data_IF_858450261379
#
_entry.id   IF_858450261379
#
_cell.length_a   1.000
_cell.length_b   1.000
_cell.length_c   1.000
_cell.angle_alpha   90.00
_cell.angle_beta   90.00
_cell.angle_gamma   90.00
#
_symmetry.space_group_name_H-M   'P 1'
#
loop_
_entity.id
_entity.type
_entity.pdbx_description
1 polymer ?
#
# COMPACT_ATOMS: atom_id res chain seq x y z
N UNK A 1 10.66 -10.75 10.61
CA UNK A 1 11.20 -9.63 9.83
C UNK A 1 10.15 -8.78 9.36
N UNK A 2 9.80 -7.91 9.74
CA UNK A 2 8.63 -6.88 8.84
C UNK A 2 9.50 -5.95 8.11
N UNK A 3 8.74 -5.62 7.18
CA UNK A 3 9.05 -4.93 5.76
C UNK A 3 7.96 -3.80 5.41
N UNK A 4 8.77 -2.84 5.00
CA UNK A 4 7.56 -1.78 4.38
C UNK A 4 8.56 -1.48 3.34
N UNK A 5 7.56 -1.04 2.52
CA UNK A 5 8.51 -0.30 1.02
C UNK A 5 7.93 0.64 0.59
N UNK A 6 8.63 1.84 0.67
CA UNK A 6 8.05 2.94 -0.32
C UNK A 6 7.40 3.04 -1.35
N UNK A 7 6.59 3.99 -1.67
CA UNK A 7 6.23 4.71 -3.45
C UNK A 7 7.40 5.16 -3.93
N UNK A 8 7.21 5.28 -4.76
CA UNK A 8 8.29 5.78 -5.61
C UNK A 8 8.46 4.81 -7.78
N UNK A 9 7.03 4.62 -7.60
CA UNK A 9 6.94 3.84 -9.19
C UNK A 9 7.93 2.53 -9.00
N UNK A 10 8.71 2.32 -9.99
CA UNK A 10 9.64 1.14 -10.83
C UNK A 10 10.52 1.39 -9.82
N UNK A 11 10.85 2.87 -9.27
CA UNK A 11 12.26 2.91 -8.70
C UNK A 11 12.26 1.85 -7.00
N UNK A 12 10.93 2.49 -6.50
CA UNK A 12 10.96 1.34 -4.88
C UNK A 12 10.38 0.01 -5.50
N UNK A 13 9.98 -0.15 -6.10
CA UNK A 13 9.95 -1.75 -6.72
C UNK A 13 11.13 -2.16 -6.89
N UNK A 14 12.21 -1.84 -7.47
CA UNK A 14 13.46 -2.33 -7.87
C UNK A 14 14.28 -2.28 -6.33
N UNK A 15 13.94 -1.21 -5.80
CA UNK A 15 14.84 -1.12 -4.49
C UNK A 15 14.54 -2.04 -3.71
N UNK A 16 13.30 -2.23 -3.30
CA UNK A 16 12.76 -3.31 -2.50
C UNK A 16 12.98 -4.96 -2.30
N UNK A 17 13.11 -4.99 -4.07
CA UNK A 17 13.35 -6.16 -4.47
C UNK A 17 14.97 -6.71 -4.20
N UNK A 18 15.86 -5.80 -4.57
CA UNK A 18 16.93 -5.53 -3.86
C UNK A 18 17.21 -6.08 -2.28
N UNK A 19 16.21 -5.06 -1.52
CA UNK A 19 16.45 -5.75 -0.27
C UNK A 19 15.88 -7.06 0.21
N UNK A 20 14.87 -7.62 -0.83
CA UNK A 20 14.52 -8.84 -0.80
C UNK A 20 15.34 -9.89 -0.57
N UNK A 21 16.25 -9.42 -2.06
CA UNK A 21 17.67 -10.12 -2.72
C UNK A 21 18.64 -10.23 -1.15
N UNK A 22 18.98 -9.11 -1.15
CA UNK A 22 19.68 -9.53 0.30
C UNK A 22 19.42 -10.07 1.90
N UNK A 23 18.40 -10.06 2.27
CA UNK A 23 18.38 -10.46 2.78
C UNK A 23 17.83 -12.36 2.69
N UNK A 24 18.10 -12.70 1.43
CA UNK A 24 18.00 -13.82 0.73
C UNK A 24 19.34 -14.42 0.83
N UNK A 25 20.25 -13.77 1.22
CA UNK A 25 21.61 -13.69 1.04
C UNK A 25 21.85 -14.10 2.39
N UNK A 26 21.47 -14.00 3.55
CA UNK A 26 21.73 -13.56 5.28
C UNK A 26 21.25 -14.82 5.72
N UNK A 27 22.05 -15.85 6.38
CA UNK A 27 21.90 -17.34 6.54
C UNK A 27 21.44 -17.38 8.00
N UNK A 28 20.32 -17.89 8.67
CA UNK A 28 19.94 -17.36 9.99
C UNK A 28 20.08 -19.00 10.86
N UNK A 29 20.04 -20.22 9.51
CA UNK A 29 19.80 -21.62 10.37
C UNK A 29 20.67 -22.05 9.34
N UNK A 30 21.15 -23.51 9.33
CA UNK A 30 21.87 -24.40 8.47
C UNK A 30 21.23 -25.65 8.72
N UNK A 31 20.75 -25.85 9.75
CA UNK A 31 19.66 -27.59 9.95
C UNK A 31 18.26 -27.25 10.49
N UNK A 32 17.37 -27.98 9.99
CA UNK A 32 17.27 -28.99 9.36
C UNK A 32 17.84 -29.05 7.76
N UNK A 33 17.83 -27.94 7.23
CA UNK A 33 17.67 -26.62 5.72
C UNK A 33 18.19 -25.78 6.31
N UNK A 34 18.86 -24.93 5.42
CA UNK A 34 19.74 -23.66 5.58
C UNK A 34 18.30 -22.87 5.17
N UNK A 35 18.36 -21.99 6.06
CA UNK A 35 17.53 -20.63 6.05
C UNK A 35 17.42 -19.74 6.12
N UNK A 36 17.03 -18.55 5.57
CA UNK A 36 17.61 -17.27 5.67
C UNK A 36 16.93 -16.09 5.73
N UNK A 37 16.92 -15.11 5.91
CA UNK A 37 16.22 -13.84 6.48
C UNK A 37 14.89 -14.00 6.16
N UNK A 38 14.69 -14.12 4.53
CA UNK A 38 13.32 -13.84 3.74
C UNK A 38 12.68 -14.94 4.40
N UNK A 39 13.03 -15.74 4.87
CA UNK A 39 11.95 -17.47 5.02
C UNK A 39 11.38 -16.76 6.46
N UNK A 40 11.66 -15.64 7.19
CA UNK A 40 10.67 -15.35 8.51
C UNK A 40 10.49 -13.75 8.05
N UNK A 41 10.17 -13.41 7.13
CA UNK A 41 9.46 -12.24 7.03
C UNK A 41 7.61 -12.47 7.51
N UNK A 42 7.89 -12.26 8.00
CA UNK A 42 6.22 -12.47 8.82
C UNK A 42 5.04 -11.20 8.46
N UNK A 43 5.64 -10.08 8.14
CA UNK A 43 4.68 -8.84 7.40
C UNK A 43 5.74 -8.30 6.56
N UNK A 44 4.55 -7.85 5.39
CA UNK A 44 4.89 -7.13 4.33
C UNK A 44 3.79 -5.94 3.67
N UNK A 45 4.22 -4.56 4.20
CA UNK A 45 3.87 -3.56 3.39
C UNK A 45 4.05 -2.82 2.34
N UNK A 46 3.43 -2.25 1.68
CA UNK A 46 3.62 -1.15 0.93
C UNK A 46 3.04 -0.05 -0.18
N UNK A 47 2.95 0.83 -0.52
CA UNK A 47 2.41 1.95 -1.23
C UNK A 47 2.99 1.96 -2.83
N UNK A 48 2.31 1.99 -4.07
CA UNK A 48 2.33 2.52 -4.80
C UNK A 48 3.14 1.20 -5.87
N UNK A 49 4.63 1.44 -6.29
CA UNK A 49 5.73 0.90 -6.76
C UNK A 49 6.25 -0.61 -5.84
N UNK A 50 6.37 0.15 -4.18
CA UNK A 50 6.60 -0.58 -3.05
C UNK A 50 5.34 -1.95 -3.07
N UNK A 51 4.34 -1.44 -3.39
CA UNK A 51 3.20 -2.50 -3.04
C UNK A 51 3.16 -3.82 -4.67
N UNK A 52 3.19 -3.34 -5.43
CA UNK A 52 3.93 -4.38 -6.24
C UNK A 52 4.86 -5.24 -5.86
N UNK A 53 5.54 -4.74 -5.38
CA UNK A 53 7.17 -6.00 -4.92
C UNK A 53 6.25 -6.62 -3.71
N UNK A 54 5.31 -6.02 -2.75
CA UNK A 54 4.81 -6.25 -1.83
C UNK A 54 3.95 -7.77 -1.93
N UNK A 55 3.09 -7.35 -2.49
CA UNK A 55 2.11 -8.27 -2.87
C UNK A 55 2.81 -9.68 -3.86
N UNK A 56 4.20 -8.97 -4.98
CA UNK A 56 4.22 -10.18 -6.02
C UNK A 56 5.14 -11.24 -4.79
N UNK A 57 5.99 -10.81 -3.76
CA UNK A 57 6.65 -11.69 -1.94
C UNK A 57 5.38 -11.98 -1.45
N UNK A 58 4.63 -12.03 -1.07
CA UNK A 58 3.19 -12.49 -0.55
C UNK A 58 2.41 -13.43 -1.65
N UNK A 59 2.44 -13.34 -3.03
CA UNK A 59 1.53 -14.10 -4.38
C UNK A 59 2.60 -15.63 -3.97
N UNK A 60 3.91 -15.33 -4.52
CA UNK A 60 4.44 -16.27 -5.36
C UNK A 60 5.53 -16.77 -4.06
N UNK A 61 5.54 -15.85 -3.05
CA UNK A 61 6.37 -16.37 -1.74
C UNK A 61 7.73 -16.56 -1.83
N UNK A 62 8.56 -17.17 -0.48
CA UNK A 62 10.57 -16.41 -0.40
C UNK A 62 10.92 -17.70 -2.02
N UNK A 63 10.33 -18.77 -2.49
CA UNK A 63 10.34 -19.63 -3.35
C UNK A 63 10.57 -19.75 -4.99
N UNK A 64 9.61 -18.15 -5.09
CA UNK A 64 8.92 -17.94 -6.37
C UNK A 64 9.32 -16.19 -6.67
N UNK A 65 9.87 -15.55 -5.58
CA UNK A 65 9.80 -14.11 -5.98
C UNK A 65 10.63 -13.73 -7.17
N UNK A 66 12.03 -14.64 -7.39
CA UNK A 66 13.43 -14.74 -7.78
C UNK A 66 12.82 -13.93 -8.98
N UNK A 67 11.80 -14.15 -9.97
CA UNK A 67 11.31 -13.80 -11.75
C UNK A 67 11.40 -12.79 -11.17
N UNK A 68 10.79 -11.84 -10.80
CA UNK A 68 10.38 -10.53 -9.98
C UNK A 68 10.92 -9.42 -11.10
N UNK A 69 12.31 -9.57 -11.07
CA UNK A 69 13.34 -8.71 -12.03
C UNK A 69 12.53 -8.78 -13.46
N UNK A 70 12.57 -10.27 -14.46
CA UNK A 70 12.18 -10.59 -15.39
C UNK A 70 10.76 -10.34 -15.78
N UNK A 71 9.91 -10.55 -14.64
CA UNK A 71 8.35 -10.15 -14.86
C UNK A 71 8.12 -8.80 -14.70
N UNK A 72 8.77 -7.77 -14.01
CA UNK A 72 8.30 -6.35 -13.80
C UNK A 72 9.60 -5.65 -14.14
N UNK A 73 10.24 -5.57 -13.61
CA UNK A 73 11.29 -4.69 -13.77
C UNK A 73 12.17 -4.33 -14.94
N UNK A 74 12.35 -5.44 -15.64
CA UNK A 74 12.94 -4.95 -17.07
C UNK A 74 11.41 -5.18 -18.17
N UNK A 75 10.30 -5.28 -17.91
CA UNK A 75 9.15 -5.05 -18.63
C UNK A 75 8.38 -3.49 -18.86
N UNK A 76 8.47 -3.28 -19.71
CA UNK A 76 7.40 -1.95 -19.98
C UNK A 76 6.07 -2.27 -19.78
N UNK A 77 5.69 -2.12 -18.33
CA UNK A 77 4.32 -2.27 -18.05
C UNK A 77 3.60 -1.13 -18.05
N UNK A 78 4.11 0.32 -18.10
CA UNK A 78 3.92 1.21 -18.57
C UNK A 78 3.33 1.55 -20.07
N UNK A 79 4.30 0.72 -20.90
CA UNK A 79 3.79 1.27 -22.68
C UNK A 79 2.58 1.07 -22.99
N UNK A 80 1.95 -0.23 -22.27
CA UNK A 80 0.40 0.10 -22.80
C UNK A 80 -0.31 0.78 -21.97
N UNK A 81 0.43 1.54 -20.94
CA UNK A 81 -0.60 2.87 -20.78
C UNK A 81 -0.47 4.16 -21.29
N UNK A 82 -2.12 4.47 -22.27
CA UNK A 82 -1.95 5.41 -23.17
C UNK A 82 -1.25 6.72 -21.98
N UNK A 83 -0.89 7.24 -21.91
CA UNK A 83 0.55 8.15 -21.17
C UNK A 83 0.35 9.25 -22.25
N UNK A 84 -0.29 9.44 -23.24
CA UNK A 84 -0.60 10.49 -24.04
C UNK A 84 -1.51 11.40 -23.18
N UNK A 85 -1.06 13.16 -22.97
CA UNK A 85 -1.81 13.83 -22.72
C UNK A 85 -2.63 14.20 -23.96
N UNK A 86 -3.71 13.15 -24.33
CA UNK A 86 -4.55 13.63 -24.95
C UNK A 86 -5.66 14.75 -24.85
N UNK A 87 -6.65 14.96 -25.59
CA UNK A 87 -8.18 15.77 -24.92
C UNK A 87 -9.02 14.80 -24.19
N UNK A 88 -8.79 13.83 -25.07
CA UNK A 88 -10.24 12.29 -24.57
C UNK A 88 -9.42 11.97 -23.04
N UNK A 89 -8.31 12.16 -22.56
CA UNK A 89 -7.50 11.60 -21.51
C UNK A 89 -8.12 12.97 -20.02
N UNK A 90 -8.04 14.24 -20.70
CA UNK A 90 -8.59 14.89 -19.56
C UNK A 90 -10.21 15.10 -19.97
N UNK A 91 -10.54 14.89 -20.79
CA UNK A 91 -12.46 14.32 -20.37
C UNK A 91 -12.46 13.49 -19.52
N UNK A 92 -11.51 12.07 -19.14
CA UNK A 92 -12.14 11.50 -18.53
C UNK A 92 -11.26 11.36 -16.87
N UNK A 93 -10.49 12.30 -16.57
CA UNK A 93 -10.36 13.04 -15.74
C UNK A 93 -11.07 13.53 -15.12
N UNK A 94 -11.72 14.88 -16.16
CA UNK A 94 -13.08 15.92 -15.96
C UNK A 94 -14.01 15.11 -15.59
N UNK A 95 -14.78 13.67 -16.21
CA UNK A 95 -15.70 13.27 -15.69
C UNK A 95 -15.56 12.06 -14.30
N UNK A 96 -14.64 11.97 -14.34
CA UNK A 96 -14.17 11.01 -12.88
C UNK A 96 -14.34 9.74 -13.43
N UNK A 97 -12.42 9.24 -13.70
CA UNK A 97 -12.48 7.58 -13.64
C UNK A 97 -13.34 6.58 -14.06
N UNK A 98 -13.67 6.58 -15.03
CA UNK A 98 -14.95 5.35 -15.36
C UNK A 98 -13.77 4.10 -15.34
N UNK A 99 -14.01 3.48 -13.96
CA UNK A 99 -13.23 2.30 -13.58
C UNK A 99 -12.58 1.43 -14.37
N UNK A 100 -11.20 2.11 -15.10
CA UNK A 100 -10.48 1.46 -16.11
C UNK A 100 -9.82 0.27 -15.70
N UNK A 101 -10.28 -0.41 -15.65
CA UNK A 101 -9.99 -2.10 -15.57
C UNK A 101 -8.40 -2.36 -16.78
N UNK A 102 -8.96 -1.67 -17.66
CA UNK A 102 -7.93 -1.43 -18.52
C UNK A 102 -6.35 -0.73 -18.13
N UNK A 103 -5.27 -1.13 -19.32
CA UNK A 103 -3.95 -0.75 -19.08
C UNK A 103 -3.03 -1.88 -18.11
N UNK A 104 -2.58 -0.62 -16.62
CA UNK A 104 -2.10 -1.31 -15.83
C UNK A 104 -2.71 -2.20 -15.06
N UNK A 105 -3.64 -2.32 -14.40
CA UNK A 105 -4.22 -3.60 -13.74
C UNK A 105 -4.98 -4.84 -14.48
N UNK A 106 -4.73 -4.37 -15.60
CA UNK A 106 -4.73 -5.98 -16.61
C UNK A 106 -3.71 -6.36 -16.87
N UNK A 107 -2.64 -5.80 -17.21
CA UNK A 107 -1.18 -6.06 -17.51
C UNK A 107 -0.68 -6.49 -15.99
N UNK A 108 -1.12 -6.09 -14.87
CA UNK A 108 -0.71 -6.79 -13.82
C UNK A 108 -1.18 -8.35 -13.63
N UNK A 109 -2.74 -8.14 -13.65
CA UNK A 109 -3.23 -9.43 -13.66
C UNK A 109 -2.62 -10.66 -14.51
N UNK A 110 -2.31 -9.76 -15.15
CA UNK A 110 -1.97 -11.31 -17.02
C UNK A 110 -0.46 -11.68 -16.63
N UNK A 111 0.35 -10.77 -16.42
CA UNK A 111 1.82 -10.85 -16.39
C UNK A 111 2.62 -11.13 -14.68
N UNK A 112 2.07 -10.43 -13.76
CA UNK A 112 2.04 -10.50 -12.57
C UNK A 112 1.82 -11.58 -11.39
N UNK A 113 0.41 -11.41 -11.94
CA UNK A 113 -0.22 -12.14 -10.66
C UNK A 113 -1.31 -13.47 -10.69
N UNK A 114 -1.26 -13.88 -12.40
CA UNK A 114 -1.64 -14.77 -13.05
C UNK A 114 -3.30 -14.81 -12.88
N UNK A 115 -3.68 -13.61 -12.84
CA UNK A 115 -5.67 -14.01 -12.52
C UNK A 115 -6.00 -13.87 -10.93
N UNK A 116 -5.18 -13.80 -10.09
CA UNK A 116 -5.08 -14.21 -8.48
C UNK A 116 -5.78 -13.07 -7.52
N UNK A 117 -6.87 -14.10 -6.78
CA UNK A 117 -7.91 -13.31 -6.00
C UNK A 117 -6.58 -12.95 -4.27
N UNK A 118 -7.44 -11.60 -3.58
CA UNK A 118 -6.74 -11.86 -2.62
C UNK A 118 -6.66 -12.92 -1.25
N UNK A 119 -7.31 -13.77 -1.54
CA UNK A 119 -6.70 -14.92 -0.98
C UNK A 119 -6.32 -16.04 -0.95
N UNK A 120 -5.32 -15.43 -1.94
CA UNK A 120 -4.53 -16.19 -2.45
C UNK A 120 -3.18 -15.57 -1.90
N UNK A 121 -3.19 -14.33 -1.50
CA UNK A 121 -1.97 -13.46 -0.08
C UNK A 121 -2.38 -14.89 0.96
N UNK A 122 -3.00 -15.49 1.88
CA UNK A 122 -3.74 -16.14 2.95
C UNK A 122 -2.25 -17.67 2.86
N UNK A 123 -1.73 -17.58 2.56
CA UNK A 123 -0.66 -18.59 2.58
C UNK A 123 -0.10 -19.48 3.92
N UNK A 124 -0.15 -20.73 3.98
CA UNK A 124 -0.01 -21.36 5.43
C UNK A 124 1.61 -20.91 5.83
N UNK A 125 2.30 -20.08 6.48
CA UNK A 125 3.44 -19.38 7.10
C UNK A 125 3.77 -18.71 5.63
N UNK A 126 3.16 -17.97 5.57
CA UNK A 126 3.34 -16.74 4.42
C UNK A 126 2.91 -15.13 5.36
N UNK A 127 3.66 -14.34 4.45
CA UNK A 127 3.57 -13.09 5.34
C UNK A 127 2.28 -12.31 5.39
N UNK A 128 2.05 -11.66 6.56
CA UNK A 128 0.55 -10.87 6.40
C UNK A 128 1.14 -10.08 5.14
N UNK A 129 0.10 -9.03 4.27
CA UNK A 129 0.43 -8.56 3.01
C UNK A 129 -0.64 -6.92 3.07
N UNK A 130 0.26 -5.92 3.59
CA UNK A 130 -0.72 -4.92 3.52
C UNK A 130 -0.28 -3.99 2.63
N UNK A 131 -1.30 -3.67 0.99
CA UNK A 131 -1.64 -2.89 -0.13
C UNK A 131 -2.10 -1.68 0.57
N UNK A 132 -1.31 -0.57 0.56
CA UNK A 132 -1.90 0.87 0.93
C UNK A 132 -2.56 1.38 -0.39
N UNK A 133 -3.50 1.63 -0.63
CA UNK A 133 -3.69 3.21 -1.11
C UNK A 133 -4.33 4.32 -0.74
N UNK A 134 -5.07 5.92 -1.33
CA UNK A 134 -5.23 6.80 -0.16
C UNK A 134 -6.64 7.16 -0.64
N UNK A 135 -7.19 6.83 0.39
CA UNK A 135 -9.06 7.53 0.34
C UNK A 135 -9.26 9.60 0.36
N UNK A 136 -8.79 9.87 -0.87
CA UNK A 136 -9.13 11.21 -0.76
C UNK A 136 -10.05 12.19 -0.62
N UNK A 137 -11.12 11.44 -0.30
CA UNK A 137 -12.00 12.10 0.53
C UNK A 137 -12.00 11.73 1.74
N UNK A 138 -11.73 11.05 2.67
CA UNK A 138 -10.97 11.05 3.96
C UNK A 138 -9.79 11.48 4.29
N UNK A 139 -8.72 11.70 3.67
CA UNK A 139 -7.56 12.01 3.77
C UNK A 139 -6.72 10.90 4.11
N UNK A 140 -7.04 9.79 4.21
CA UNK A 140 -6.52 8.95 5.07
C UNK A 140 -6.20 7.73 4.52
N UNK A 141 -5.09 6.91 4.48
CA UNK A 141 -4.99 5.61 3.90
C UNK A 141 -5.91 4.66 4.09
N UNK A 142 -6.08 4.21 2.69
CA UNK A 142 -7.35 3.25 2.60
C UNK A 142 -6.52 1.72 2.26
N UNK A 143 -6.70 1.06 3.31
CA UNK A 143 -5.96 -0.37 3.44
C UNK A 143 -7.04 -1.71 3.41
N UNK A 144 -6.23 -2.21 2.30
CA UNK A 144 -7.11 -3.73 1.66
C UNK A 144 -7.10 -4.34 2.76
N UNK A 145 -7.57 -4.44 3.66
CA UNK A 145 -7.80 -5.45 4.62
C UNK A 145 -9.37 -5.92 4.85
N UNK A 146 -9.51 -6.90 5.92
CA UNK A 146 -10.73 -7.47 6.11
C UNK A 146 -11.82 -6.50 6.67
N UNK A 147 -11.63 -5.65 7.71
CA UNK A 147 -12.01 -4.68 8.58
C UNK A 147 -12.74 -3.48 7.60
N UNK A 148 -11.66 -2.81 6.62
CA UNK A 148 -11.91 -1.95 5.65
C UNK A 148 -13.12 -2.54 4.67
N UNK A 149 -12.82 -3.87 3.85
CA UNK A 149 -13.82 -4.05 3.13
C UNK A 149 -15.10 -4.62 3.95
N UNK A 150 -15.44 -5.14 5.11
CA UNK A 150 -16.53 -5.39 6.10
C UNK A 150 -16.96 -4.26 6.23
N UNK A 151 -16.27 -2.69 6.15
CA UNK A 151 -17.12 -1.93 5.73
C UNK A 151 -17.56 -0.87 5.25
N UNK A 152 -17.09 -1.89 3.98
CA UNK A 152 -17.87 -1.57 2.66
C UNK A 152 -18.61 -2.41 2.12
N UNK A 153 -18.91 -2.92 3.14
CA UNK A 153 -19.92 -4.51 2.77
C UNK A 153 -19.57 -5.25 1.80
N UNK A 154 -18.70 -5.86 1.12
CA UNK A 154 -17.65 -6.36 0.44
C UNK A 154 -16.33 -7.06 0.73
N UNK A 155 -16.21 -8.24 -0.17
CA UNK A 155 -15.60 -9.62 0.11
C UNK A 155 -14.14 -9.18 -0.18
N UNK A 156 -12.90 -8.67 0.38
CA UNK A 156 -11.87 -8.51 0.11
C UNK A 156 -11.24 -9.99 -0.69
N UNK A 157 -11.49 -11.25 -0.06
CA UNK A 157 -10.94 -12.32 -0.68
C UNK A 157 -11.17 -13.00 -2.34
N UNK A 158 -12.39 -11.52 -2.73
CA UNK A 158 -12.58 -11.82 -4.10
C UNK A 158 -11.76 -10.57 -4.64
N UNK A 159 -11.08 -9.39 -4.10
CA UNK A 159 -10.74 -8.70 -4.93
C UNK A 159 -8.94 -9.16 -5.63
N UNK A 160 -9.31 -8.58 -6.90
CA UNK A 160 -7.57 -9.23 -7.34
C UNK A 160 -6.45 -8.80 -7.07
N UNK A 161 -5.70 -9.13 -6.51
CA UNK A 161 -4.35 -8.56 -6.18
C UNK A 161 -4.10 -7.28 -6.94
N UNK A 162 -4.26 -7.77 -8.26
CA UNK A 162 -3.82 -6.60 -9.87
C UNK A 162 -4.59 -5.14 -9.42
N UNK A 163 -6.03 -5.24 -9.01
CA UNK A 163 -6.69 -4.07 -9.26
C UNK A 163 -6.30 -3.66 -7.20
N UNK A 164 -6.29 -4.05 -6.38
CA UNK A 164 -5.86 -4.01 -4.82
C UNK A 164 -4.20 -2.67 -5.56
N UNK A 165 -3.31 -3.71 -6.25
CA UNK A 165 -2.15 -2.86 -6.57
C UNK A 165 -2.05 -2.02 -7.33
N UNK A 166 -3.11 -1.89 -8.74
CA UNK A 166 -3.01 -0.66 -8.97
C UNK A 166 -4.05 0.70 -8.76
N UNK A 167 -4.76 0.43 -7.77
CA UNK A 167 -5.44 1.07 -6.65
C UNK A 167 -3.99 1.97 -5.96
N UNK A 168 -3.04 1.43 -5.35
CA UNK A 168 -2.29 1.69 -4.66
C UNK A 168 -0.63 2.83 -5.12
N UNK A 169 -1.28 2.13 -6.49
CA UNK A 169 -0.14 2.77 -7.84
C UNK A 169 -0.74 3.70 -8.85
N UNK A 170 -2.25 3.98 -8.55
CA UNK A 170 -2.38 5.38 -9.49
C UNK A 170 -2.40 6.56 -8.84
N UNK A 171 -1.12 6.65 -9.25
CA UNK A 171 -0.19 8.30 -9.44
C UNK A 171 -1.44 9.48 -10.10
N UNK A 172 -1.73 10.40 -8.95
CA UNK A 172 -2.18 11.47 -9.91
C UNK A 172 -1.40 12.13 -11.34
N UNK A 173 -2.60 12.81 -11.79
CA UNK A 173 -2.36 12.98 -13.56
C UNK A 173 -2.22 12.16 -14.60
N UNK A 174 -1.19 10.70 -14.37
CA UNK A 174 -1.04 9.83 -14.86
C UNK A 174 -2.16 8.50 -15.13
N UNK A 175 -3.28 8.70 -13.73
CA UNK A 175 -4.05 7.69 -13.37
C UNK A 175 -5.13 8.77 -12.87
N UNK A 176 -6.54 8.07 -13.47
CA UNK A 176 -8.03 8.32 -12.43
C UNK A 176 -8.24 7.78 -11.47
N UNK A 177 -8.34 8.15 -10.72
CA UNK A 177 -9.23 7.62 -9.18
C UNK A 177 -10.05 6.15 -9.66
N UNK A 178 -9.19 5.15 -8.95
CA UNK A 178 -9.79 4.00 -8.75
C UNK A 178 -11.22 4.26 -7.82
N UNK A 179 -12.22 3.69 -8.49
CA UNK A 179 -13.57 3.83 -7.69
C UNK A 179 -13.99 2.42 -6.94
N UNK A 180 -13.99 2.63 -5.79
CA UNK A 180 -14.80 1.42 -4.80
C UNK A 180 -16.02 1.96 -4.32
N UNK A 181 -16.98 0.65 -4.98
CA UNK A 181 -18.48 0.95 -4.37
C UNK A 181 -18.64 0.75 -2.84
N UNK A 182 -19.22 1.31 -2.63
CA UNK A 182 -19.99 1.97 -1.31
C UNK A 182 -21.15 1.64 -0.71
N UNK A 183 -22.46 1.62 -2.33
CA UNK A 183 -23.61 1.55 -2.57
C UNK A 183 -24.08 0.67 -1.35
N UNK A 184 -23.79 -0.25 -0.76
CA UNK A 184 -24.77 -1.04 0.46
C UNK A 184 -25.25 -1.55 1.67
N UNK A 185 -25.64 -0.02 2.21
CA UNK A 185 -25.32 -0.20 3.64
C UNK A 185 -26.10 -1.13 5.03
N UNK A 186 -26.45 -2.45 3.98
CA UNK A 186 -27.31 -3.12 4.69
C UNK A 186 -26.68 -4.44 4.42
N UNK A 187 -25.62 -4.84 4.72
CA UNK A 187 -24.71 -6.12 4.63
C UNK A 187 -24.66 -6.42 6.27
N UNK A 188 -25.31 -6.35 7.41
CA UNK A 188 -25.17 -6.67 8.59
C UNK A 188 -23.57 -6.19 9.26
N UNK A 189 -22.95 -5.06 8.72
CA UNK A 189 -21.91 -4.88 9.40
C UNK A 189 -21.91 -4.13 10.66
N UNK A 190 -21.09 -4.94 11.59
CA UNK A 190 -20.96 -4.21 13.07
C UNK A 190 -19.70 -3.81 12.90
N UNK A 191 -19.40 -2.25 13.74
CA UNK A 191 -18.13 -1.91 14.44
C UNK A 191 -17.51 -2.64 15.08
N UNK A 192 -15.94 -3.08 14.73
CA UNK A 192 -15.17 -3.86 15.43
C UNK A 192 -14.78 -2.71 16.33
N UNK A 193 -14.71 -3.76 17.66
CA UNK A 193 -14.08 -3.22 18.72
C UNK A 193 -13.26 -2.10 19.12
N UNK A 194 -12.40 -2.17 18.32
CA UNK A 194 -10.81 -1.86 18.13
C UNK A 194 -11.52 -0.54 17.17
N UNK A 195 -12.35 0.10 16.15
CA UNK A 195 -12.75 0.93 16.01
C UNK A 195 -13.83 1.51 16.79
N UNK A 196 -14.50 1.15 17.55
CA UNK A 196 -15.18 1.85 18.79
C UNK A 196 -14.93 2.74 20.00
N UNK A 197 -13.69 1.63 19.93
CA UNK A 197 -12.88 2.26 20.88
C UNK A 197 -11.63 3.24 20.37
N UNK A 198 -11.46 3.23 19.48
CA UNK A 198 -10.70 4.24 18.68
C UNK A 198 -11.44 5.28 18.57
N UNK A 199 -12.69 5.84 18.32
CA UNK A 199 -13.71 6.82 18.11
C UNK A 199 -14.07 7.33 19.40
N UNK A 200 -13.96 6.40 20.25
CA UNK A 200 -14.43 7.40 21.87
C UNK A 200 -13.18 7.59 22.55
N UNK A 201 -12.17 6.77 22.46
CA UNK A 201 -10.99 7.38 23.34
C UNK A 201 -10.26 8.75 22.71
N UNK A 202 -10.39 9.75 23.66
CA UNK A 202 -9.53 11.01 23.77
C UNK A 202 -7.69 11.15 23.14
N UNK A 203 -7.52 9.83 23.75
CA UNK A 203 -5.86 9.45 23.72
C UNK A 203 -5.87 8.82 22.61
N UNK A 204 -6.24 8.20 22.25
CA UNK A 204 -6.18 7.36 20.62
C UNK A 204 -5.15 8.33 19.98
N UNK A 205 -4.51 7.80 18.56
CA UNK A 205 -3.57 8.38 18.10
C UNK A 205 -4.18 9.26 17.06
N UNK A 206 -4.17 10.24 16.54
CA UNK A 206 -5.00 11.26 15.70
C UNK A 206 -4.73 10.18 14.12
N UNK A 207 -4.03 9.00 14.04
CA UNK A 207 -4.23 8.43 12.86
C UNK A 207 -5.17 7.63 12.88
N UNK A 208 -5.12 6.79 13.79
CA UNK A 208 -6.00 5.48 14.36
C UNK A 208 -7.42 6.34 14.45
N UNK A 209 -7.98 7.26 14.58
CA UNK A 209 -8.68 7.93 14.69
C UNK A 209 -9.59 8.49 13.04
N UNK A 210 -8.51 8.91 12.32
CA UNK A 210 -9.04 9.07 11.23
C UNK A 210 -8.80 7.94 10.41
N UNK A 211 -8.63 7.05 10.75
CA UNK A 211 -8.98 5.61 9.64
C UNK A 211 -10.25 5.21 10.39
N UNK A 212 -10.39 5.49 12.02
CA UNK A 212 -11.67 4.80 12.31
C UNK A 212 -12.83 5.74 11.80
N UNK A 213 -12.58 7.07 11.97
CA UNK A 213 -13.83 7.61 11.27
C UNK A 213 -14.23 7.30 9.23
N UNK A 214 -13.17 7.34 8.83
CA UNK A 214 -12.82 6.71 7.40
C UNK A 214 -14.22 5.69 6.85
N UNK A 215 -13.58 4.47 8.04
CA UNK A 215 -14.71 3.64 7.94
C UNK A 215 -15.75 3.44 8.70
N UNK A 216 -15.74 4.48 9.74
CA UNK A 216 -17.42 4.65 9.90
C UNK A 216 -18.44 5.71 9.02
N UNK A 217 -17.51 6.44 8.18
CA UNK A 217 -18.61 7.40 7.01
C UNK A 217 -18.46 6.71 6.42
N UNK A 218 -18.24 5.09 5.74
CA UNK A 218 -18.60 4.26 4.50
C UNK A 218 -20.04 3.79 4.99
N UNK A 219 -20.68 4.03 6.36
CA UNK A 219 -22.09 3.59 6.62
C UNK A 219 -22.57 4.36 7.38
N UNK A 220 -22.57 5.24 8.17
CA UNK A 220 -23.11 6.24 9.42
C UNK A 220 -23.06 7.27 9.04
N UNK A 221 -22.18 8.08 8.68
CA UNK A 221 -21.85 9.78 8.12
C UNK A 221 -22.29 10.03 7.09
N UNK A 222 -23.15 10.59 6.42
CA UNK A 222 -23.52 10.92 4.70
C UNK A 222 -23.17 9.49 4.19
N UNK A 223 -23.69 8.68 3.60
CA UNK A 223 -23.01 7.52 3.56
C UNK A 223 -22.61 7.49 1.69
N UNK A 224 -21.15 7.42 1.59
CA UNK A 224 -20.22 7.55 0.21
C UNK A 224 -20.97 6.36 -0.47
N UNK A 225 -21.75 6.29 -1.59
CA UNK A 225 -21.69 5.57 -2.58
C UNK A 225 -20.51 5.39 -3.42
N UNK A 226 -19.55 5.79 -3.26
CA UNK A 226 -18.13 5.62 -3.86
C UNK A 226 -17.17 5.82 -3.06
N UNK A 227 -16.02 5.11 -2.81
CA UNK A 227 -14.97 5.81 -2.56
C UNK A 227 -13.98 5.95 -3.45
N UNK A 228 -13.25 7.12 -3.62
CA UNK A 228 -12.21 7.73 -4.42
C UNK A 228 -10.77 7.01 -4.04
N UNK A 229 -10.32 5.89 -4.52
CA UNK A 229 -8.62 5.75 -4.78
C UNK A 229 -7.67 6.51 -5.36
N UNK A 230 -6.70 7.05 -5.05
CA UNK A 230 -5.30 7.17 -5.44
C UNK A 230 -3.64 6.49 -4.94
N UNK A 231 -2.71 6.87 -5.58
CA UNK A 231 -1.37 5.93 -5.36
C UNK A 231 -1.37 6.56 -3.73
N UNK A 232 -0.94 4.96 -3.13
CA UNK A 232 -1.22 5.31 -1.20
C UNK A 232 0.15 6.25 -0.98
N UNK A 233 1.12 6.43 -1.73
CA UNK A 233 2.15 7.34 -1.74
C UNK A 233 1.48 8.57 -0.86
N UNK A 234 0.52 9.33 -0.94
CA UNK A 234 -0.17 10.52 -1.02
C UNK A 234 -0.58 10.34 0.54
N UNK A 235 -0.75 9.31 1.45
CA UNK A 235 -0.65 9.15 2.75
C UNK A 235 0.01 8.19 3.94
N UNK A 236 0.68 7.27 3.02
CA UNK A 236 1.80 6.41 3.54
C UNK A 236 3.19 5.92 2.79
N UNK A 237 3.84 7.09 2.57
CA UNK A 237 4.52 6.93 1.33
C UNK A 237 5.79 6.21 1.16
N UNK A 238 6.25 5.76 2.91
CA UNK A 238 7.27 4.46 3.55
C UNK A 238 6.47 3.43 3.30
N UNK A 239 5.14 3.15 3.40
CA UNK A 239 4.45 1.99 3.76
C UNK A 239 4.40 1.22 5.20
N UNK A 240 4.34 2.29 6.09
CA UNK A 240 4.09 1.82 7.85
C UNK A 240 2.95 2.02 7.90
N UNK A 241 1.67 2.89 7.53
CA UNK A 241 0.60 3.00 8.45
C UNK A 241 0.11 1.49 7.79
N UNK A 242 0.14 0.66 7.61
CA UNK A 242 -0.54 -1.31 7.55
C UNK A 242 0.05 -1.67 8.47
N UNK A 243 1.48 -1.59 9.23
CA UNK A 243 1.98 -1.66 10.41
C UNK A 243 1.18 -0.90 11.80
N UNK A 244 1.28 0.20 11.88
CA UNK A 244 1.15 1.07 12.64
C UNK A 244 -0.38 1.27 13.40
N UNK A 245 -1.19 1.07 12.28
CA UNK A 245 -2.67 0.58 12.39
C UNK A 245 -2.86 -0.75 13.21
N UNK A 246 -2.40 -1.51 12.24
CA UNK A 246 -2.66 -2.58 12.85
C UNK A 246 -2.43 -2.88 13.69
N UNK A 247 -1.25 -2.78 14.41
CA UNK A 247 -0.91 -2.69 15.60
C UNK A 247 -1.38 -1.86 17.07
N UNK A 248 -1.72 -0.77 16.03
CA UNK A 248 -2.64 0.27 17.20
C UNK A 248 -4.40 -0.72 17.22
N UNK A 249 -4.84 -0.86 16.06
CA UNK A 249 -6.22 -1.53 16.59
C UNK A 249 -5.87 -2.66 17.44
N UNK A 250 -4.70 -3.38 17.47
CA UNK A 250 -5.33 -4.88 17.80
C UNK A 250 -4.92 -4.89 19.33
N UNK A 251 -5.00 -4.31 20.12
CA UNK A 251 -5.76 -4.55 21.45
C UNK A 251 -4.97 -4.87 22.68
N UNK A 252 -3.81 -6.16 21.66
CA UNK A 252 -2.82 -6.93 22.34
C UNK A 252 -1.68 -6.14 22.73
N UNK A 253 -0.62 -6.62 23.51
CA UNK A 253 0.57 -6.78 23.30
C UNK A 253 1.23 -7.40 22.15
N UNK A 254 0.39 -7.97 21.73
CA UNK A 254 1.49 -8.90 20.34
C UNK A 254 0.78 -8.94 18.76
N UNK A 255 -0.41 -8.40 19.13
CA UNK A 255 -0.79 -8.04 17.73
C UNK A 255 0.40 -7.03 16.69
N UNK A 256 -0.03 -7.17 15.63
CA UNK A 256 -0.72 -8.00 14.85
C UNK A 256 -0.47 -9.22 14.47
N UNK A 257 0.25 -9.92 15.51
CA UNK A 257 0.83 -11.75 14.81
C UNK A 257 0.19 -12.09 15.91
N UNK A 258 -0.17 -13.63 15.39
CA UNK A 258 -1.45 -14.17 16.66
C UNK A 258 -0.89 -14.39 17.38
N UNK A 259 -1.43 -15.25 18.61
CA UNK A 259 -0.56 -15.69 20.00
C UNK A 259 0.30 -16.84 19.58
N UNK A 260 0.16 -17.75 18.92
CA UNK A 260 1.47 -18.54 18.80
C UNK A 260 2.22 -18.37 18.00
N UNK A 261 2.31 -17.29 17.17
CA UNK A 261 3.14 -16.58 16.32
C UNK A 261 4.38 -15.79 17.16
N UNK A 262 3.35 -14.80 18.51
CA UNK A 262 3.87 -13.95 19.31
C UNK A 262 4.92 -15.01 20.23
N UNK A 263 4.29 -16.10 20.92
CA UNK A 263 5.15 -17.01 21.67
C UNK A 263 6.40 -17.55 20.84
N UNK A 264 6.55 -17.50 19.84
CA UNK A 264 8.13 -17.87 18.93
C UNK A 264 8.62 -16.93 18.74
N UNK A 265 7.91 -15.39 18.63
CA UNK A 265 9.29 -14.53 18.91
C UNK A 265 9.95 -14.26 19.72
N UNK A 266 11.47 -14.12 19.30
CA UNK A 266 12.50 -14.18 20.00
C UNK A 266 12.90 -12.31 19.87
N UNK A 267 13.09 -12.17 18.47
CA UNK A 267 13.29 -10.57 17.97
C UNK A 267 12.57 -10.32 17.18
N UNK A 268 11.75 -9.42 16.92
CA UNK A 268 11.48 -8.21 15.97
C UNK A 268 12.16 -7.13 15.11
N UNK A 269 12.49 -7.70 13.62
CA UNK A 269 13.17 -6.31 13.10
C UNK A 269 11.97 -5.86 12.07
N UNK A 270 11.68 -4.72 12.08
CA UNK A 270 11.66 -4.10 11.22
C UNK A 270 12.00 -3.55 10.34
N UNK A 271 12.29 -3.18 9.13
CA UNK A 271 13.26 -3.09 8.10
C UNK A 271 12.04 -1.76 6.98
N UNK A 272 12.41 -0.83 7.04
CA UNK A 272 11.77 0.40 5.70
C UNK A 272 12.61 0.63 5.01
N UNK A 273 12.51 -0.14 3.81
CA UNK A 273 12.99 0.22 2.18
C UNK A 273 12.40 1.63 1.77
N UNK A 274 13.30 2.68 1.68
CA UNK A 274 12.52 3.92 1.55
C UNK A 274 13.66 4.16 -0.12
N UNK A 275 13.24 4.57 -1.44
CA UNK A 275 13.89 4.60 -2.22
C UNK A 275 13.80 5.70 -2.89
N UNK A 276 13.51 6.60 -1.58
CA UNK A 276 13.38 7.97 -1.65
C UNK A 276 14.75 8.78 -2.12
N UNK A 277 14.55 9.70 -3.64
CA UNK A 277 15.80 10.56 -3.94
C UNK A 277 15.92 12.24 -3.32
N UNK A 278 16.87 12.44 -2.91
CA UNK A 278 17.08 14.14 -2.95
C UNK A 278 17.32 14.27 -4.53
N UNK A 279 16.35 14.95 -5.36
CA UNK A 279 16.93 15.47 -6.41
C UNK A 279 17.39 16.82 -5.99
N UNK A 280 18.50 17.21 -6.39
CA UNK A 280 19.68 18.56 -6.88
C UNK A 280 18.67 19.26 -7.06
N UNK A 281 17.74 20.33 -6.96
CA UNK A 281 16.58 20.89 -8.16
C UNK A 281 17.70 22.41 -8.08
N UNK A 282 17.76 22.57 -9.26
CA UNK A 282 19.11 23.98 -9.52
C UNK A 282 18.06 24.98 -9.28
N UNK A 283 16.87 25.24 -9.41
CA UNK A 283 16.03 25.97 -9.52
C UNK A 283 16.17 27.03 -7.63
N UNK A 284 16.70 26.46 -6.84
CA UNK A 284 17.02 27.01 -5.46
C UNK A 284 18.59 27.65 -5.65
N UNK A 285 19.19 27.62 -6.61
CA UNK A 285 20.44 28.32 -7.20
C UNK A 285 20.38 29.51 -8.13
N UNK A 286 18.82 29.87 -8.40
CA UNK A 286 18.75 30.89 -9.20
C UNK A 286 17.40 31.51 -8.56
N UNK A 287 17.25 33.01 -9.11
CA UNK A 287 16.45 34.06 -8.60
C UNK A 287 15.06 33.76 -8.90
N UNK A 288 15.22 32.81 -10.39
CA UNK A 288 13.72 32.52 -11.01
C UNK A 288 13.26 31.31 -10.51
N UNK A 289 11.61 30.98 -9.94
CA UNK A 289 11.56 29.89 -9.45
C UNK A 289 10.71 28.78 -10.41
N UNK A 290 10.35 27.68 -10.08
CA UNK A 290 9.92 26.49 -10.72
C UNK A 290 9.09 26.94 -11.69
N UNK A 291 9.35 26.26 -13.13
CA UNK A 291 8.26 26.31 -13.99
C UNK A 291 7.07 26.04 -13.65
N UNK A 292 5.93 26.21 -14.25
CA UNK A 292 4.60 25.49 -13.73
C UNK A 292 4.36 23.92 -13.57
N UNK A 293 5.24 23.21 -14.99
CA UNK A 293 5.03 21.82 -14.63
C UNK A 293 6.05 21.53 -13.17
N UNK A 294 7.43 21.83 -13.08
CA UNK A 294 8.28 21.33 -11.80
C UNK A 294 7.47 22.51 -10.49
N UNK A 295 6.70 23.13 -10.76
CA UNK A 295 5.97 23.74 -9.40
C UNK A 295 5.54 22.51 -9.04
N UNK A 296 4.54 21.77 -9.46
CA UNK A 296 3.46 20.95 -9.30
C UNK A 296 4.32 19.56 -9.18
N UNK A 297 5.80 19.01 -9.39
CA UNK A 297 6.53 18.12 -8.88
C UNK A 297 6.86 18.71 -7.26
N UNK A 298 7.43 19.94 -7.37
CA UNK A 298 8.06 20.34 -6.12
C UNK A 298 6.81 20.29 -4.97
N UNK A 299 5.81 20.74 -5.48
CA UNK A 299 4.80 20.83 -4.09
C UNK A 299 4.57 19.54 -3.85
N UNK A 300 4.30 18.32 -4.90
CA UNK A 300 4.13 17.53 -4.56
C UNK A 300 5.00 16.51 -3.29
N UNK A 301 6.45 16.76 -4.48
CA UNK A 301 7.54 16.04 -3.41
C UNK A 301 7.97 17.07 -2.44
N UNK A 302 7.70 17.68 -1.91
CA UNK A 302 7.58 18.78 -0.83
C UNK A 302 6.68 17.83 0.25
N UNK A 303 5.38 17.95 0.20
CA UNK A 303 4.47 17.54 0.75
C UNK A 303 4.58 15.77 1.20
N UNK A 304 5.45 15.07 0.08
CA UNK A 304 5.51 13.68 0.32
C UNK A 304 6.65 13.51 1.28
N UNK A 305 7.91 14.47 1.45
CA UNK A 305 9.17 14.18 2.11
C UNK A 305 8.69 14.87 3.62
N UNK A 306 7.75 15.86 4.13
CA UNK A 306 7.46 16.03 5.12
C UNK A 306 6.42 14.72 5.39
N UNK A 307 5.77 14.31 4.91
CA UNK A 307 4.74 13.13 5.18
C UNK A 307 5.76 11.43 5.85
N UNK A 308 6.50 11.40 5.02
CA UNK A 308 7.53 10.52 5.28
C UNK A 308 8.84 10.67 6.61
N UNK A 309 8.77 12.04 7.04
CA UNK A 309 9.34 12.25 8.47
C UNK A 309 8.28 12.16 9.51
N UNK A 310 6.82 12.47 9.53
CA UNK A 310 6.38 12.18 9.85
C UNK A 310 5.60 10.83 10.36
N UNK A 311 6.25 9.61 9.53
CA UNK A 311 5.44 8.30 9.46
C UNK A 311 6.43 7.89 10.13
N UNK A 312 7.78 8.70 9.87
CA UNK A 312 9.15 7.77 10.65
C UNK A 312 8.96 7.88 11.90
N UNK A 313 8.26 8.48 12.74
CA UNK A 313 8.43 9.18 14.14
C UNK A 313 7.02 8.80 14.28
N UNK A 314 6.08 8.37 13.78
CA UNK A 314 5.16 7.14 14.04
C UNK A 314 5.49 5.75 14.29
N UNK A 315 6.64 5.58 13.86
CA UNK A 315 7.47 4.38 14.54
C UNK A 315 8.15 4.32 15.79
N UNK A 316 8.39 5.27 16.26
CA UNK A 316 8.89 5.65 17.42
C UNK A 316 7.73 5.45 18.86
N UNK A 317 6.81 5.36 18.46
CA UNK A 317 5.84 5.61 19.65
C UNK A 317 5.01 4.00 20.09
#
# INVERSE_FOLDING_TARGET
VGLAFSGDGTRAAAFSYGVLRALDDVVIDQRPKQRTLVDDIRMVSGASGGAVTAAYFGYKGRDGYQDFRERFLTQNAEADLRTSLSPVNFIRAYYGGVNDRSGFARWLNDHLFDGAAFKALHRPKGPIVWINASDIYNRTPFLFTHDTFAALCSDLDQVRIADAVAASAAVPIVFAPIVVSATSPHCGYHRPQWLSEALADRNASLRLKAYASALDSYQNDDPLDYVKLLDGGLTDNIGVTGFTLERSAAGTPYGPLSPSAAVRLTTLIFIVADAGSDSDVNWAKSLHGPKAAELLDAVTSTTLAASVRDEFDALKL
#
